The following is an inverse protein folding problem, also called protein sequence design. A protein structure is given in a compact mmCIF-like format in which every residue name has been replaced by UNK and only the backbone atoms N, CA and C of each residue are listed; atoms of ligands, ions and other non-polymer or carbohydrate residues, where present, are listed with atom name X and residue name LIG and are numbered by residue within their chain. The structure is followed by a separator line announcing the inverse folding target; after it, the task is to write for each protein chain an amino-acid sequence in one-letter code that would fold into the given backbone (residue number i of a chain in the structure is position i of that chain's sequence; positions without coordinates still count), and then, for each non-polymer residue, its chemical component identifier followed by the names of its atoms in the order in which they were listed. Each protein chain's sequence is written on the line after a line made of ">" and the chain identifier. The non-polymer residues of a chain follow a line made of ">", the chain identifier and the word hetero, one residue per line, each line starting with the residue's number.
data_IF_007265613878
#
_entry.id   IF_007265613878
#
_cell.length_a   1.000
_cell.length_b   1.000
_cell.length_c   1.000
_cell.angle_alpha   90.00
_cell.angle_beta   90.00
_cell.angle_gamma   90.00
#
_symmetry.space_group_name_H-M   'P 1'
#
loop_
_entity.id
_entity.type
_entity.pdbx_description
1 polymer ?
#
# COMPACT_ATOMS: atom_id res chain seq x y z
N UNK A 1 -17.67 19.38 8.82
CA UNK A 1 -17.43 18.47 8.21
C UNK A 1 -18.56 17.60 7.74
N UNK A 2 -18.38 17.38 6.36
CA UNK A 2 -19.48 17.54 5.31
C UNK A 2 -19.55 16.06 4.86
N UNK A 3 -20.19 15.25 5.56
CA UNK A 3 -20.70 14.17 3.95
C UNK A 3 -20.76 14.10 3.09
N UNK A 4 -20.07 13.56 1.92
CA UNK A 4 -20.21 13.86 0.40
C UNK A 4 -21.67 13.35 0.11
N UNK A 5 -22.38 13.83 -1.21
CA UNK A 5 -23.62 13.87 -1.46
C UNK A 5 -23.76 12.14 -2.07
N UNK A 6 -24.27 11.24 -1.42
CA UNK A 6 -24.60 10.13 -1.89
C UNK A 6 -25.39 9.92 -3.14
N UNK A 7 -25.39 9.48 -4.40
CA UNK A 7 -25.61 9.26 -5.45
C UNK A 7 -26.84 8.30 -5.08
N UNK A 8 -28.40 8.40 -5.54
CA UNK A 8 -29.27 7.09 -5.60
C UNK A 8 -29.11 6.41 -6.87
N UNK A 9 -29.27 4.93 -6.33
CA UNK A 9 -29.23 3.77 -7.38
C UNK A 9 -27.58 3.58 -7.95
N UNK A 10 -26.71 4.08 -7.73
CA UNK A 10 -25.31 3.74 -7.45
C UNK A 10 -24.94 2.17 -6.49
N UNK A 11 -24.22 1.63 -6.64
CA UNK A 11 -23.97 0.76 -5.77
C UNK A 11 -22.45 0.67 -5.03
N UNK A 12 -21.38 1.55 -5.59
CA UNK A 12 -20.64 2.17 -4.79
C UNK A 12 -20.84 3.37 -5.09
N UNK A 13 -20.04 3.87 -3.82
CA UNK A 13 -19.80 5.60 -3.71
C UNK A 13 -19.04 6.30 -3.20
N UNK A 14 -17.76 5.37 -2.78
CA UNK A 14 -16.72 5.90 -2.48
C UNK A 14 -15.64 4.55 -2.81
N UNK A 15 -14.38 5.48 -3.62
CA UNK A 15 -13.23 4.80 -4.13
C UNK A 15 -11.83 5.24 -3.11
N UNK A 16 -11.65 4.37 -2.51
CA UNK A 16 -10.37 4.44 -1.48
C UNK A 16 -9.28 4.44 -2.95
N UNK A 17 -7.66 5.30 -2.64
CA UNK A 17 -6.83 4.76 -2.90
C UNK A 17 -5.49 4.75 -2.05
N UNK A 18 -4.77 3.40 -2.08
CA UNK A 18 -3.51 3.67 -1.57
C UNK A 18 -2.57 4.36 -2.30
N UNK A 19 -1.17 5.25 -1.61
CA UNK A 19 -0.10 6.34 -2.57
C UNK A 19 0.79 5.20 -2.53
N UNK A 20 1.69 5.11 -1.73
CA UNK A 20 2.73 4.03 -1.74
C UNK A 20 2.87 3.17 -2.63
N UNK A 21 3.59 2.66 -3.98
CA UNK A 21 3.23 1.83 -5.15
C UNK A 21 2.50 1.32 -5.48
N UNK A 22 1.08 2.40 -4.94
CA UNK A 22 -0.35 2.50 -5.94
C UNK A 22 -0.45 3.79 -6.68
N UNK A 23 -0.08 4.57 -6.54
CA UNK A 23 -0.11 6.01 -7.44
C UNK A 23 0.95 6.37 -7.53
N UNK A 24 2.09 6.67 -6.98
CA UNK A 24 3.11 6.79 -7.20
C UNK A 24 4.38 5.96 -6.63
N UNK A 25 5.78 5.98 -7.57
CA UNK A 25 6.33 5.29 -6.63
C UNK A 25 7.21 5.22 -5.08
N UNK A 26 7.39 4.51 -4.04
CA UNK A 26 7.87 4.49 -3.09
C UNK A 26 9.39 3.04 -2.52
N UNK A 27 8.40 2.35 -2.80
CA UNK A 27 9.69 1.11 -2.33
C UNK A 27 10.82 1.14 -2.80
N UNK A 28 11.12 1.54 -3.96
CA UNK A 28 12.69 1.58 -4.49
C UNK A 28 13.65 2.76 -3.84
N UNK A 29 13.10 3.72 -3.39
CA UNK A 29 13.80 4.71 -2.75
C UNK A 29 14.21 4.43 -1.16
N UNK A 30 13.15 3.24 -0.60
CA UNK A 30 13.46 2.77 0.43
C UNK A 30 14.54 1.91 0.37
N UNK A 31 14.31 0.77 -0.37
CA UNK A 31 15.68 -0.49 -0.89
C UNK A 31 16.99 0.77 -1.10
N UNK A 32 17.13 1.90 -1.68
CA UNK A 32 18.08 2.66 -1.98
C UNK A 32 18.98 2.34 -0.28
N UNK A 33 17.57 3.42 -0.06
CA UNK A 33 18.01 4.03 1.66
C UNK A 33 18.83 2.81 2.48
N UNK A 34 18.14 1.68 2.57
CA UNK A 34 18.74 0.17 3.21
C UNK A 34 20.15 -0.03 2.27
N UNK A 35 20.40 0.05 1.14
CA UNK A 35 21.55 -0.42 0.40
C UNK A 35 22.70 0.67 1.12
N UNK A 36 21.99 2.01 1.03
CA UNK A 36 23.17 2.51 1.51
C UNK A 36 23.40 2.55 2.90
N UNK A 37 22.16 2.29 4.35
CA UNK A 37 22.88 1.97 5.53
C UNK A 37 23.31 0.40 4.92
N UNK A 38 23.44 -0.47 4.57
CA UNK A 38 24.42 -1.43 4.48
C UNK A 38 26.02 -1.11 4.42
N UNK A 39 26.31 0.05 3.22
CA UNK A 39 27.45 0.48 2.96
C UNK A 39 27.93 1.28 4.32
N UNK A 40 27.51 1.72 5.06
CA UNK A 40 28.02 2.61 5.80
C UNK A 40 28.45 1.31 7.07
N UNK A 41 27.81 0.48 6.79
CA UNK A 41 27.89 -0.71 8.04
C UNK A 41 28.96 -1.79 7.61
N UNK A 42 29.25 -1.49 6.23
CA UNK A 42 30.25 -2.53 5.57
C UNK A 42 31.92 -2.19 6.09
N UNK A 43 32.23 -1.19 6.91
CA UNK A 43 33.10 -0.74 7.59
C UNK A 43 33.52 -0.81 8.80
N UNK A 44 32.23 -1.93 9.26
CA UNK A 44 32.20 -2.74 10.72
C UNK A 44 32.19 -4.02 10.70
N UNK A 45 31.15 -4.42 10.15
CA UNK A 45 31.06 -5.43 9.91
C UNK A 45 31.14 -6.01 8.80
N UNK A 46 31.47 -7.88 8.79
CA UNK A 46 31.15 -8.55 7.48
C UNK A 46 30.10 -8.82 6.90
N UNK A 47 29.69 -8.04 5.99
CA UNK A 47 28.38 -8.03 5.19
C UNK A 47 27.99 -9.09 4.69
N UNK A 48 28.30 -10.33 4.88
CA UNK A 48 28.14 -11.82 4.53
C UNK A 48 27.23 -12.29 5.16
N UNK A 49 26.49 -11.62 6.53
CA UNK A 49 26.02 -12.38 8.02
C UNK A 49 24.20 -11.39 7.24
N UNK A 50 23.31 -12.43 7.39
CA UNK A 50 21.89 -11.98 6.56
C UNK A 50 21.44 -11.30 8.48
N UNK A 51 22.26 -11.74 9.56
CA UNK A 51 22.13 -10.74 10.92
C UNK A 51 21.66 -9.63 10.78
N UNK A 52 22.18 -8.52 9.77
CA UNK A 52 21.88 -7.28 9.78
C UNK A 52 20.54 -7.31 9.45
N UNK A 53 20.21 -7.71 8.10
CA UNK A 53 18.81 -7.41 7.57
C UNK A 53 17.78 -7.76 8.81
N UNK A 54 18.21 -9.05 9.46
CA UNK A 54 17.19 -9.43 10.46
C UNK A 54 16.94 -8.90 12.05
N UNK A 55 18.79 -8.04 12.19
CA UNK A 55 18.66 -7.60 13.23
C UNK A 55 17.73 -5.78 13.09
N UNK A 56 17.94 -5.69 11.82
CA UNK A 56 17.29 -4.16 11.32
C UNK A 56 15.82 -4.42 11.48
N UNK A 57 15.18 -5.40 11.21
CA UNK A 57 13.83 -5.99 11.04
C UNK A 57 13.38 -5.77 12.62
N UNK A 58 14.43 -6.56 13.25
CA UNK A 58 13.94 -6.53 14.66
C UNK A 58 12.95 -5.25 15.53
N UNK A 59 14.72 -5.00 15.60
CA UNK A 59 14.48 -3.35 15.95
C UNK A 59 13.39 -2.30 15.00
N UNK A 60 13.22 -2.50 13.61
CA UNK A 60 11.75 -1.60 13.29
C UNK A 60 10.29 -2.21 13.81
N UNK A 61 10.35 -3.65 13.88
CA UNK A 61 9.10 -4.44 14.83
C UNK A 61 8.87 -3.76 16.18
N UNK A 62 9.71 -3.47 17.20
CA UNK A 62 10.01 -3.20 17.99
C UNK A 62 9.59 -1.50 18.10
N UNK A 63 9.69 -0.65 17.08
CA UNK A 63 10.23 0.51 17.38
C UNK A 63 8.37 1.04 16.36
N UNK A 64 7.83 0.46 15.76
CA UNK A 64 6.56 0.54 14.91
C UNK A 64 5.50 0.82 15.98
N UNK A 65 5.52 0.34 17.14
CA UNK A 65 4.61 0.87 18.26
C UNK A 65 4.48 2.34 18.75
N UNK A 66 6.30 2.91 18.40
CA UNK A 66 6.02 4.03 19.46
C UNK A 66 6.28 5.29 18.13
N UNK A 67 6.94 4.97 16.95
CA UNK A 67 7.31 5.96 15.72
C UNK A 67 6.01 5.74 14.97
N UNK A 68 5.53 4.62 14.77
CA UNK A 68 4.51 3.93 13.43
C UNK A 68 5.35 3.77 12.29
N UNK A 69 5.06 3.79 11.12
CA UNK A 69 5.21 4.18 9.99
C UNK A 69 5.96 5.15 9.27
N UNK A 70 7.41 4.89 8.01
CA UNK A 70 7.73 6.50 7.77
C UNK A 70 9.40 5.82 8.21
N UNK A 71 9.94 6.63 6.83
CA UNK A 71 11.32 7.53 7.01
C UNK A 71 11.84 7.81 8.08
N UNK A 72 11.06 8.67 9.15
CA UNK A 72 11.75 8.99 10.40
C UNK A 72 12.04 7.83 11.10
N UNK A 73 10.81 6.85 11.70
CA UNK A 73 11.00 6.01 12.17
C UNK A 73 11.94 4.75 11.46
N UNK A 74 11.85 4.94 10.64
CA UNK A 74 13.35 4.20 9.85
C UNK A 74 14.58 4.74 10.19
N UNK A 75 14.95 5.93 9.89
CA UNK A 75 15.69 6.61 10.38
C UNK A 75 16.45 6.31 11.77
N UNK A 76 15.43 6.43 12.79
CA UNK A 76 15.68 6.16 14.32
C UNK A 76 15.93 4.99 14.21
N UNK A 77 15.42 4.11 13.64
CA UNK A 77 15.70 2.55 13.47
C UNK A 77 16.76 2.35 12.81
N UNK A 78 17.09 2.90 12.18
CA UNK A 78 18.94 2.52 11.60
C UNK A 78 19.84 3.05 12.48
N UNK A 79 19.89 4.08 12.95
CA UNK A 79 20.72 4.47 14.17
C UNK A 79 20.91 3.31 15.35
N UNK A 80 20.02 3.04 15.77
CA UNK A 80 19.66 2.46 16.63
C UNK A 80 20.07 0.85 16.39
N UNK A 81 19.74 0.29 15.34
CA UNK A 81 20.62 -0.39 14.60
C UNK A 81 22.04 -0.63 14.66
N UNK A 82 22.53 0.50 14.09
CA UNK A 82 23.98 0.09 13.46
C UNK A 82 24.74 0.96 15.39
N UNK A 83 24.25 1.91 16.33
CA UNK A 83 24.99 1.37 17.11
C UNK A 83 24.81 -0.19 18.49
N UNK A 84 23.97 -0.83 18.07
CA UNK A 84 24.27 -1.85 18.38
C UNK A 84 24.94 -3.16 18.07
N UNK A 85 25.24 -3.20 16.49
CA UNK A 85 25.86 -4.04 16.02
C UNK A 85 27.28 -3.58 16.25
N UNK A 86 27.61 -2.42 15.90
CA UNK A 86 28.73 -1.92 16.09
C UNK A 86 29.13 -1.88 17.25
N UNK A 87 28.40 -2.24 18.53
CA UNK A 87 28.85 -2.33 20.09
C UNK A 87 29.23 -0.74 20.58
N UNK A 88 27.98 -0.05 19.98
CA UNK A 88 28.85 1.58 20.34
C UNK A 88 30.16 2.03 19.72
N UNK A 89 30.75 1.55 18.62
CA UNK A 89 31.67 2.11 17.86
C UNK A 89 31.73 2.57 16.95
N UNK A 90 30.38 2.70 15.74
CA UNK A 90 30.42 3.69 14.99
C UNK A 90 30.50 4.80 15.43
N UNK A 91 31.23 5.81 14.65
CA UNK A 91 31.82 7.07 14.38
C UNK A 91 30.73 7.98 14.28
N UNK A 92 30.82 9.02 15.02
CA UNK A 92 29.59 10.34 14.57
C UNK A 92 29.68 10.50 13.35
N UNK A 93 30.23 10.50 12.54
CA UNK A 93 30.43 10.71 11.13
C UNK A 93 29.43 9.76 10.34
N UNK A 94 29.31 8.69 10.94
CA UNK A 94 28.50 7.33 9.98
C UNK A 94 27.23 7.67 10.62
N UNK A 95 27.06 7.77 11.84
CA UNK A 95 25.46 7.98 12.14
C UNK A 95 24.97 9.46 11.32
N UNK A 96 26.03 10.84 11.15
CA UNK A 96 25.43 11.54 10.52
C UNK A 96 24.84 11.12 9.10
N UNK A 97 25.81 10.27 8.59
CA UNK A 97 25.61 9.53 7.14
C UNK A 97 23.91 9.07 7.45
N UNK A 98 24.16 8.50 8.15
CA UNK A 98 22.51 7.54 8.22
C UNK A 98 21.07 8.68 8.51
N UNK A 99 21.49 9.23 8.99
CA UNK A 99 20.52 10.60 9.16
C UNK A 99 20.24 11.67 7.70
N UNK A 100 21.31 11.85 7.16
CA UNK A 100 21.33 11.97 5.67
C UNK A 100 20.43 11.11 4.43
N UNK A 101 20.59 9.96 4.78
CA UNK A 101 19.86 8.48 4.61
C UNK A 101 18.26 8.97 4.06
N UNK A 102 18.00 9.11 5.89
CA UNK A 102 17.01 9.62 6.56
C UNK A 102 16.19 10.84 5.57
N UNK A 103 16.97 12.10 5.64
CA UNK A 103 16.62 13.16 4.98
C UNK A 103 16.35 12.96 3.04
N UNK A 104 17.37 12.53 2.74
CA UNK A 104 17.33 12.11 1.43
C UNK A 104 15.75 11.02 1.14
N UNK A 105 15.52 10.34 1.76
CA UNK A 105 13.93 9.37 1.56
C UNK A 105 12.92 10.38 2.37
N UNK A 106 12.82 11.45 2.79
CA UNK A 106 11.88 12.56 3.25
C UNK A 106 11.81 13.26 1.88
N UNK A 107 12.35 13.43 1.39
CA UNK A 107 12.80 14.41 -0.03
C UNK A 107 12.66 13.86 -1.34
N UNK A 108 12.44 12.57 -1.24
CA UNK A 108 12.79 11.62 -2.93
C UNK A 108 11.60 12.32 -3.62
N UNK A 109 12.31 11.93 -5.02
CA UNK A 109 11.05 12.40 -5.79
C UNK A 109 9.88 11.90 -5.79
N UNK A 110 8.89 12.08 -6.32
CA UNK A 110 7.63 11.65 -6.29
C UNK A 110 7.39 11.32 -8.17
N UNK A 111 7.52 10.07 -8.04
CA UNK A 111 6.89 9.94 -9.78
C UNK A 111 5.92 9.06 -9.53
N UNK A 112 4.80 9.62 -10.13
CA UNK A 112 3.56 8.99 -10.45
C UNK A 112 3.56 8.08 -11.73
N UNK A 113 3.03 6.99 -11.30
CA UNK A 113 2.70 5.61 -12.15
C UNK A 113 2.21 6.03 -13.68
N UNK A 114 2.70 5.45 -14.45
CA UNK A 114 2.16 5.84 -15.99
C UNK A 114 0.34 5.20 -15.98
N UNK A 115 -0.25 6.37 -16.38
CA UNK A 115 -1.87 5.86 -16.33
C UNK A 115 -2.69 6.71 -15.55
N UNK A 116 -1.76 6.55 -14.18
CA UNK A 116 -3.03 6.78 -12.68
C UNK A 116 -3.69 8.08 -12.67
N UNK A 117 -2.86 8.95 -13.20
CA UNK A 117 -4.05 10.62 -13.33
C UNK A 117 -4.59 10.25 -14.15
N UNK A 118 -4.91 9.82 -15.25
CA UNK A 118 -6.19 9.33 -16.17
C UNK A 118 -7.19 8.10 -15.22
N UNK A 119 -6.62 7.26 -14.94
CA UNK A 119 -7.08 6.10 -13.87
C UNK A 119 -8.02 6.74 -12.87
N UNK A 120 -7.56 8.01 -11.81
CA UNK A 120 -7.92 8.75 -10.87
C UNK A 120 -9.13 9.32 -11.47
N UNK A 121 -8.64 10.34 -12.48
CA UNK A 121 -9.87 11.14 -13.36
C UNK A 121 -10.99 10.62 -13.59
N UNK A 122 -11.07 9.59 -14.44
CA UNK A 122 -12.17 8.69 -15.22
C UNK A 122 -12.74 8.28 -13.96
N UNK A 123 -12.12 7.65 -13.16
CA UNK A 123 -13.25 7.33 -11.45
C UNK A 123 -13.67 8.50 -10.52
N UNK A 124 -13.18 9.32 -10.69
CA UNK A 124 -13.35 10.61 -10.15
C UNK A 124 -14.67 11.70 -10.55
N UNK A 125 -14.43 11.36 -11.94
CA UNK A 125 -16.10 11.17 -12.98
C UNK A 125 -17.23 10.87 -12.23
N UNK A 126 -17.53 9.70 -11.25
CA UNK A 126 -18.09 9.16 -11.30
C UNK A 126 -18.28 8.91 -9.70
N UNK A 127 -17.49 8.77 -9.54
CA UNK A 127 -17.28 8.20 -7.75
C UNK A 127 -16.63 9.39 -6.97
N UNK A 128 -16.46 9.45 -5.50
CA UNK A 128 -15.67 10.23 -4.83
C UNK A 128 -15.29 9.44 -4.64
N UNK A 129 -13.75 10.07 -4.44
CA UNK A 129 -12.27 9.56 -3.98
C UNK A 129 -12.03 10.14 -3.07
N UNK A 130 -11.09 9.27 -2.74
CA UNK A 130 -10.30 9.41 -1.42
C UNK A 130 -8.80 8.84 -1.15
N UNK A 131 -7.68 9.50 -0.90
CA UNK A 131 -6.19 8.84 -0.61
C UNK A 131 -6.12 8.34 0.60
N UNK A 132 -6.45 7.27 1.37
CA UNK A 132 -5.90 6.48 2.72
C UNK A 132 -4.57 5.46 2.32
N UNK A 133 -4.04 6.22 3.11
CA UNK A 133 -2.16 5.74 3.16
C UNK A 133 -1.53 5.86 4.47
N UNK A 134 -0.89 4.47 4.62
CA UNK A 134 -0.17 4.71 5.99
C UNK A 134 1.11 5.75 5.95
N UNK A 135 1.68 5.99 7.10
CA UNK A 135 3.13 6.78 7.42
C UNK A 135 3.39 7.85 8.25
N UNK A 136 4.08 8.85 7.93
CA UNK A 136 4.06 10.16 8.84
C UNK A 136 3.51 11.29 7.25
N UNK A 137 2.29 11.78 8.74
CA UNK A 137 1.02 12.69 7.83
C UNK A 137 2.06 13.49 6.96
N UNK A 138 3.03 14.95 7.41
CA UNK A 138 3.57 15.43 6.50
C UNK A 138 3.86 15.07 5.49
N UNK A 139 4.53 13.94 5.58
CA UNK A 139 5.83 13.35 4.23
C UNK A 139 4.59 13.24 3.00
N UNK A 140 3.49 12.40 3.94
CA UNK A 140 2.61 12.07 2.91
C UNK A 140 1.71 13.17 2.28
N UNK A 141 1.58 14.16 2.69
CA UNK A 141 0.68 15.63 2.70
C UNK A 141 1.74 15.83 1.03
N UNK A 142 3.12 15.91 1.77
CA UNK A 142 4.14 16.65 0.48
C UNK A 142 4.37 15.99 -0.50
N UNK A 143 4.08 14.49 -0.59
CA UNK A 143 3.73 13.59 -2.00
C UNK A 143 2.89 13.63 -2.19
N UNK A 144 1.80 14.09 -1.96
CA UNK A 144 0.77 13.99 -2.88
C UNK A 144 0.20 15.31 -3.62
N UNK A 145 1.42 16.62 -2.68
CA UNK A 145 1.58 18.00 -3.53
C UNK A 145 2.07 17.88 -4.69
N UNK A 146 3.52 17.23 -4.20
CA UNK A 146 4.68 16.49 -5.50
C UNK A 146 4.31 15.79 -6.41
N UNK A 147 3.26 14.71 -6.11
CA UNK A 147 2.69 14.17 -7.25
C UNK A 147 2.20 14.73 -8.30
N UNK A 148 1.36 16.31 -8.21
CA UNK A 148 0.46 17.23 -8.89
C UNK A 148 -0.85 16.02 -9.15
N UNK A 149 -1.70 15.47 -7.74
CA UNK A 149 -2.64 14.59 -7.69
C UNK A 149 -3.70 15.38 -6.72
N UNK A 150 -2.98 16.57 -6.04
CA UNK A 150 -3.63 17.08 -5.28
C UNK A 150 -5.14 17.74 -5.40
N UNK A 151 -5.14 18.15 -6.66
CA UNK A 151 -6.82 18.21 -7.09
C UNK A 151 -7.46 17.18 -7.46
N UNK A 152 -7.39 16.16 -7.35
CA UNK A 152 -8.20 14.58 -7.43
C UNK A 152 -8.29 14.29 -6.27
N UNK A 153 -7.42 14.72 -5.04
CA UNK A 153 -7.65 14.17 -4.13
C UNK A 153 -8.17 15.04 -3.14
N UNK A 154 -9.68 15.18 -2.75
CA UNK A 154 -9.63 16.75 -2.23
C UNK A 154 -9.75 16.09 -0.35
N UNK A 155 -9.82 15.05 -0.12
CA UNK A 155 -9.24 14.10 1.14
C UNK A 155 -8.77 13.28 1.21
N UNK A 156 -7.67 13.25 2.02
CA UNK A 156 -6.16 12.30 2.19
C UNK A 156 -6.58 11.90 3.57
N UNK A 157 -6.61 10.86 3.79
CA UNK A 157 -6.51 10.02 5.39
C UNK A 157 -5.29 9.16 5.43
N UNK A 158 -4.31 9.84 6.49
CA UNK A 158 -3.04 9.62 6.98
C UNK A 158 -3.41 8.48 8.35
N UNK A 159 -3.43 7.34 7.78
CA UNK A 159 -3.25 6.22 9.73
C UNK A 159 -2.13 5.62 9.91
N UNK A 160 -2.33 5.51 10.89
CA UNK A 160 -1.40 4.69 11.48
C UNK A 160 -1.01 3.07 10.96
N UNK A 161 -2.52 2.58 10.98
CA UNK A 161 -2.29 1.32 10.65
C UNK A 161 -3.54 0.86 9.86
N UNK A 162 -3.08 0.04 9.10
CA UNK A 162 -4.94 -0.59 7.99
C UNK A 162 -5.18 -1.51 8.17
N UNK A 163 -5.96 -2.04 9.17
CA UNK A 163 -6.64 -2.72 9.63
C UNK A 163 -8.78 -2.64 9.20
N UNK A 164 -9.21 -3.65 9.78
CA UNK A 164 -10.81 -3.44 9.78
C UNK A 164 -11.35 -2.57 10.55
N UNK A 165 -10.87 -2.15 11.65
CA UNK A 165 -11.24 -1.29 12.58
C UNK A 165 -11.02 0.00 11.90
N UNK A 166 -9.54 0.36 12.01
CA UNK A 166 -9.51 1.62 11.06
C UNK A 166 -10.09 1.95 9.90
N UNK A 167 -10.21 0.88 8.87
CA UNK A 167 -11.13 1.19 7.54
C UNK A 167 -12.59 1.49 7.97
N UNK A 168 -12.92 1.05 9.28
CA UNK A 168 -14.84 0.78 9.22
C UNK A 168 -14.42 2.42 10.20
N UNK A 169 -13.68 3.02 10.79
CA UNK A 169 -13.80 4.32 11.55
C UNK A 169 -13.63 5.18 10.18
N UNK A 170 -12.64 5.23 9.34
CA UNK A 170 -12.49 6.01 8.43
C UNK A 170 -14.09 6.09 7.60
N UNK A 171 -14.01 5.14 7.50
CA UNK A 171 -15.50 4.95 6.46
C UNK A 171 -17.17 5.43 7.57
N UNK A 172 -17.07 5.21 8.79
CA UNK A 172 -18.09 6.00 9.85
C UNK A 172 -18.00 7.75 9.73
N UNK A 173 -16.78 7.94 9.46
CA UNK A 173 -16.82 9.46 9.53
C UNK A 173 -17.48 9.95 7.74
N UNK A 174 -17.28 9.19 7.19
CA UNK A 174 -18.08 9.39 5.47
C UNK A 174 -19.58 8.85 5.50
N UNK A 175 -20.03 8.20 6.83
CA UNK A 175 -21.60 8.13 6.50
C UNK A 175 -21.81 6.86 5.60
N UNK A 176 -20.79 6.23 5.75
CA UNK A 176 -21.02 5.20 4.54
C UNK A 176 -20.40 3.83 5.02
N UNK A 177 -21.66 3.27 4.64
CA UNK A 177 -21.85 1.32 4.88
C UNK A 177 -20.12 1.24 3.88
N UNK A 178 -19.34 -0.08 4.42
CA UNK A 178 -18.83 -0.53 3.67
C UNK A 178 -19.02 -1.31 2.35
N UNK A 179 -19.82 -1.95 2.10
CA UNK A 179 -20.48 -2.68 1.09
C UNK A 179 -20.95 -1.58 -0.50
N UNK A 180 -20.70 -0.15 0.22
CA UNK A 180 -20.61 0.72 -0.78
C UNK A 180 -19.09 1.47 -1.14
N UNK A 181 -18.16 1.02 -0.61
CA UNK A 181 -16.82 1.30 -0.31
C UNK A 181 -15.55 0.40 -1.55
N UNK A 182 -14.60 1.08 -2.26
CA UNK A 182 -14.07 -0.02 -3.06
C UNK A 182 -12.45 0.47 -2.76
N UNK A 183 -11.26 -0.66 -1.91
CA UNK A 183 -9.67 0.23 -1.92
C UNK A 183 -9.23 -0.40 -3.15
N UNK A 184 -8.47 0.58 -3.73
CA UNK A 184 -7.51 0.12 -4.66
C UNK A 184 -6.04 0.52 -3.82
N UNK A 185 -5.71 -1.08 -4.03
CA UNK A 185 -4.22 -0.62 -3.69
C UNK A 185 -3.02 -2.21 -3.67
N UNK A 186 -1.41 -1.90 -3.91
CA UNK A 186 -0.94 -2.34 -4.34
C UNK A 186 -0.27 -3.93 -3.14
N UNK A 187 -0.86 -3.65 -1.72
CA UNK A 187 -0.97 -5.09 -0.56
C UNK A 187 -2.23 -5.51 -0.49
N UNK A 188 -2.12 -6.79 -0.57
CA UNK A 188 -3.39 -7.60 -0.19
C UNK A 188 -3.14 -7.43 1.55
N UNK A 189 -2.49 -7.13 2.35
CA UNK A 189 -2.66 -7.75 3.73
C UNK A 189 -3.03 -6.19 4.13
N UNK A 190 -2.40 -5.06 3.47
CA UNK A 190 -2.87 -4.08 4.24
C UNK A 190 -4.15 -3.12 3.42
N UNK A 191 -4.24 -3.47 1.91
CA UNK A 191 -5.18 -2.56 1.16
C UNK A 191 -6.75 -3.60 1.10
N UNK A 192 -6.61 -4.51 0.80
CA UNK A 192 -7.44 -5.45 0.38
C UNK A 192 -8.48 -6.13 0.98
N UNK A 193 -7.35 -7.28 2.06
CA UNK A 193 -7.95 -7.87 3.27
C UNK A 193 -8.54 -7.62 4.06
N UNK A 194 -8.21 -5.97 5.03
CA UNK A 194 -9.10 -5.44 5.61
C UNK A 194 -10.11 -5.13 5.46
N UNK A 195 -10.36 -4.35 4.49
CA UNK A 195 -11.20 -4.27 3.82
C UNK A 195 -13.15 -5.07 2.93
N UNK A 196 -12.29 -6.19 2.71
CA UNK A 196 -13.03 -7.17 2.44
C UNK A 196 -13.38 -7.74 3.93
N UNK A 197 -12.79 -7.60 4.86
CA UNK A 197 -13.07 -8.44 6.43
C UNK A 197 -14.44 -7.13 6.61
N UNK A 198 -14.54 -6.45 6.56
CA UNK A 198 -15.64 -5.19 6.72
C UNK A 198 -16.86 -5.69 5.68
N UNK A 199 -16.84 -6.15 4.81
CA UNK A 199 -17.48 -6.31 3.37
C UNK A 199 -17.81 -5.22 2.67
N UNK A 200 -16.23 -4.80 2.88
CA UNK A 200 -16.18 -3.72 1.29
C UNK A 200 -15.67 -4.66 0.17
N UNK A 201 -15.09 -3.40 -0.69
CA UNK A 201 -14.69 -4.58 -2.03
C UNK A 201 -13.07 -3.87 -1.64
N UNK A 202 -12.50 -4.54 -2.91
CA UNK A 202 -10.95 -4.30 -3.20
C UNK A 202 -10.33 -4.83 -4.81
N UNK A 203 -9.52 -3.74 -5.31
CA UNK A 203 -8.69 -4.11 -6.39
C UNK A 203 -7.17 -4.20 -6.05
N UNK A 204 -7.01 -5.14 -6.74
CA UNK A 204 -5.37 -5.47 -6.47
C UNK A 204 -4.57 -5.34 -7.00
N UNK A 205 -3.41 -4.24 -7.19
CA UNK A 205 -2.58 -3.70 -8.29
C UNK A 205 -1.22 -3.96 -7.89
N UNK A 206 -0.62 -5.32 -8.61
CA UNK A 206 0.30 -5.90 -7.93
C UNK A 206 1.90 -4.66 -8.66
N UNK A 207 2.76 -4.23 -7.83
CA UNK A 207 3.84 -3.83 -8.38
C UNK A 207 4.68 -4.73 -9.12
N UNK A 208 5.29 -4.34 -10.32
CA UNK A 208 5.54 -5.40 -11.72
C UNK A 208 6.90 -6.64 -10.56
N UNK A 209 7.54 -5.97 -9.72
CA UNK A 209 8.40 -6.65 -8.77
C UNK A 209 7.53 -8.20 -8.37
N UNK A 210 6.34 -8.25 -7.84
CA UNK A 210 5.96 -9.32 -7.24
C UNK A 210 5.03 -10.44 -8.07
N UNK A 211 5.59 -9.82 -9.43
CA UNK A 211 4.71 -10.89 -10.76
C UNK A 211 6.07 -11.87 -10.78
N UNK A 212 7.29 -11.59 -10.96
CA UNK A 212 8.57 -12.08 -10.70
C UNK A 212 8.94 -13.47 -10.07
N UNK A 213 8.41 -12.96 -8.71
CA UNK A 213 9.05 -13.72 -7.65
C UNK A 213 7.62 -15.15 -7.58
N UNK A 214 6.90 -15.23 -7.74
CA UNK A 214 5.51 -16.52 -8.42
C UNK A 214 5.46 -17.02 -9.47
N UNK A 215 6.29 -16.62 -10.74
CA UNK A 215 6.55 -17.39 -11.74
C UNK A 215 7.74 -18.28 -11.33
N UNK A 216 8.70 -18.10 -10.77
CA UNK A 216 10.09 -18.51 -10.28
C UNK A 216 9.53 -19.69 -9.00
N UNK A 217 8.06 -19.28 -8.38
CA UNK A 217 8.08 -20.63 -7.63
C UNK A 217 7.07 -21.70 -8.15
N UNK A 218 6.71 -21.00 -9.74
CA UNK A 218 5.68 -22.69 -10.12
C UNK A 218 6.67 -23.63 -10.75
N UNK A 219 7.79 -23.41 -10.88
CA UNK A 219 9.05 -24.16 -11.51
C UNK A 219 9.52 -25.40 -10.99
N UNK A 220 9.24 -25.64 -9.42
CA UNK A 220 9.69 -26.65 -8.61
C UNK A 220 8.60 -27.25 -7.92
N UNK A 221 7.38 -27.46 -8.39
CA UNK A 221 6.51 -28.55 -7.62
C UNK A 221 5.69 -28.77 -8.93
N UNK A 222 6.62 -30.13 -9.51
CA UNK A 222 5.69 -30.87 -10.20
C UNK A 222 5.40 -32.06 -9.98
N UNK A 223 5.14 -32.57 -8.45
CA UNK A 223 4.54 -34.42 -8.79
C UNK A 223 3.91 -34.19 -7.55
N UNK A 224 2.48 -35.00 -7.17
CA UNK A 224 1.60 -35.56 -6.06
C UNK A 224 0.42 -34.30 -6.15
N UNK A 225 -0.37 -35.40 -6.65
CA UNK A 225 -1.61 -34.81 -6.76
C UNK A 225 -2.96 -33.77 -5.93
N UNK A 226 -3.59 -33.52 -6.68
CA UNK A 226 -5.21 -33.03 -6.74
C UNK A 226 -5.53 -31.97 -6.06
N UNK A 227 -6.89 -31.07 -6.74
CA UNK A 227 -7.69 -30.34 -5.95
C UNK A 227 -7.50 -29.04 -5.05
N UNK A 228 -7.04 -28.59 -5.34
CA UNK A 228 -7.19 -26.83 -4.95
C UNK A 228 -6.58 -25.94 -5.74
N UNK A 229 -6.87 -25.56 -6.89
CA UNK A 229 -6.46 -24.62 -7.84
C UNK A 229 -7.17 -24.15 -8.69
N UNK A 230 -8.37 -22.99 -8.78
CA UNK A 230 -8.97 -22.74 -9.40
C UNK A 230 -9.72 -21.28 -8.70
N UNK A 231 -9.08 -20.08 -8.74
CA UNK A 231 -9.51 -18.78 -8.75
C UNK A 231 -8.45 -17.82 -8.02
N UNK A 232 -7.04 -17.67 -9.46
CA UNK A 232 -6.81 -16.41 -9.51
C UNK A 232 -6.27 -15.63 -10.83
N UNK A 233 -7.22 -14.25 -10.56
CA UNK A 233 -7.68 -13.31 -11.58
C UNK A 233 -9.29 -13.04 -11.37
N UNK A 234 -10.19 -12.94 -10.32
CA UNK A 234 -11.50 -12.38 -9.96
C UNK A 234 -11.44 -12.08 -8.83
N UNK A 235 -12.26 -10.58 -8.84
CA UNK A 235 -12.61 -10.10 -7.71
C UNK A 235 -13.14 -11.03 -6.57
N UNK A 236 -12.20 -10.99 -5.18
CA UNK A 236 -12.88 -11.68 -4.27
C UNK A 236 -13.83 -10.55 -2.99
N UNK A 237 -15.20 -11.19 -3.73
CA UNK A 237 -15.92 -10.51 -2.38
C UNK A 237 -15.67 -11.63 -0.84
N UNK A 238 -15.83 -11.56 -0.02
CA UNK A 238 -15.69 -11.96 1.41
C UNK A 238 -16.73 -12.35 1.63
N UNK A 239 -17.38 -13.36 2.21
CA UNK A 239 -18.56 -14.05 3.03
C UNK A 239 -19.71 -14.94 2.68
N UNK A 240 -19.34 -16.29 2.89
CA UNK A 240 -20.26 -17.23 2.34
C UNK A 240 -22.04 -17.35 2.49
N UNK A 241 -22.52 -17.79 1.90
CA UNK A 241 -23.67 -18.60 2.49
C UNK A 241 -25.35 -18.32 1.39
N UNK A 242 -25.43 -17.12 1.04
CA UNK A 242 -26.95 -16.87 0.31
C UNK A 242 -26.73 -16.56 -1.19
N UNK A 243 -27.33 -17.18 -2.67
CA UNK A 243 -27.33 -16.92 -3.97
C UNK A 243 -27.65 -15.67 -3.92
N UNK A 244 -26.31 -14.85 -4.09
CA UNK A 244 -26.36 -13.48 -4.82
C UNK A 244 -26.52 -13.94 -6.00
N UNK A 245 -27.72 -13.52 -6.78
CA UNK A 245 -28.07 -13.68 -7.50
C UNK A 245 -28.98 -12.30 -8.06
N UNK A 246 -29.53 -11.60 -7.10
CA UNK A 246 -30.44 -10.05 -6.89
C UNK A 246 -29.85 -9.11 -7.85
N UNK A 247 -30.01 -8.44 -7.95
CA UNK A 247 -30.46 -6.82 -9.01
C UNK A 247 -29.27 -6.22 -8.60
N UNK A 248 -29.17 -6.18 -7.36
CA UNK A 248 -28.08 -5.03 -6.69
C UNK A 248 -26.66 -6.01 -6.23
N UNK A 249 -26.54 -7.54 -6.30
CA UNK A 249 -25.28 -7.70 -6.53
C UNK A 249 -24.79 -7.31 -8.00
N UNK A 250 -25.94 -7.35 -8.86
CA UNK A 250 -25.45 -7.48 -10.16
C UNK A 250 -24.57 -6.07 -10.75
N UNK A 251 -25.50 -4.94 -10.27
CA UNK A 251 -25.14 -4.00 -9.87
C UNK A 251 -23.78 -3.37 -9.27
N UNK A 252 -23.62 -3.51 -8.29
CA UNK A 252 -22.04 -3.83 -7.83
C UNK A 252 -20.91 -4.41 -8.33
N UNK A 253 -21.51 -5.79 -8.73
CA UNK A 253 -20.19 -6.27 -9.81
C UNK A 253 -20.12 -5.04 -11.02
N UNK A 254 -20.94 -4.90 -11.60
CA UNK A 254 -20.85 -4.11 -12.82
C UNK A 254 -20.00 -2.49 -12.71
N UNK A 255 -20.44 -2.08 -11.42
CA UNK A 255 -19.21 -1.22 -10.70
C UNK A 255 -17.69 -1.51 -10.56
N UNK A 256 -17.56 -2.19 -9.78
CA UNK A 256 -16.34 -2.70 -9.14
C UNK A 256 -15.70 -3.33 -10.62
N UNK A 257 -16.22 -3.88 -11.51
CA UNK A 257 -15.70 -4.22 -12.81
C UNK A 257 -15.26 -2.84 -13.93
N UNK A 258 -16.17 -1.90 -13.93
CA UNK A 258 -15.91 -0.87 -14.54
C UNK A 258 -14.71 -0.05 -13.47
N UNK A 259 -14.38 0.30 -12.28
CA UNK A 259 -13.91 0.75 -11.87
C UNK A 259 -12.19 0.25 -12.36
N UNK A 260 -12.36 -1.72 -12.01
CA UNK A 260 -11.02 -2.23 -12.57
C UNK A 260 -10.61 -2.20 -13.87
N UNK A 261 -11.55 -1.67 -14.88
CA UNK A 261 -11.33 -1.33 -16.20
C UNK A 261 -10.22 -0.20 -16.27
N UNK A 262 -10.89 0.86 -15.89
CA UNK A 262 -10.19 2.45 -15.63
C UNK A 262 -9.02 2.18 -14.73
N UNK A 263 -9.17 1.70 -13.32
CA UNK A 263 -7.81 1.21 -12.64
C UNK A 263 -6.62 0.56 -13.88
N UNK A 264 -6.78 0.08 -14.83
CA UNK A 264 -5.98 -1.02 -15.17
C UNK A 264 -6.07 -0.69 -16.93
N UNK A 265 -6.58 0.28 -17.52
CA UNK A 265 -6.65 1.06 -18.59
C UNK A 265 -7.18 -0.05 -20.02
N UNK A 266 -8.16 -0.73 -19.49
CA UNK A 266 -8.50 -1.35 -20.60
C UNK A 266 -8.07 -2.84 -20.84
N UNK A 267 -6.93 -2.93 -20.01
CA UNK A 267 -6.07 -4.37 -20.93
C UNK A 267 -6.70 -5.41 -19.48
N UNK A 268 -8.09 -5.87 -19.76
CA UNK A 268 -8.17 -7.32 -18.77
C UNK A 268 -8.82 -7.89 -19.66
N UNK A 269 -8.61 -8.63 -20.88
CA UNK A 269 -8.49 -9.48 -21.30
C UNK A 269 -7.21 -10.35 -21.72
N UNK A 270 -7.24 -11.25 -21.37
CA UNK A 270 -5.88 -12.11 -21.92
C UNK A 270 -6.79 -13.34 -20.31
N UNK A 271 -6.17 -14.82 -21.45
CA UNK A 271 -7.31 -16.02 -20.97
C UNK A 271 -7.24 -16.49 -19.96
#
# INVERSE_FOLDING_TARGET
>A
MTSFAQRDGEAIQLVGFDGDDTLWKSEDYYRSAEADFEAILADYLDLGDSRMQQHLLAVERRNLKVFGYGAKGMTLSMIETAIELTQASIAARDIQRIVEIGRATLQHPVEVIAGVREAVSAIAADYAVVLITKGDLFHQEQKIEQSGLADLFPRVEVVSEKDPKTYARVLGEFDLPAQRFVMIGNSLRSDVEPVLAIGGWGIYTPVRGDLGARAGARRGRRRATDARSARCGRLACGGAGAGCTGPAARAKLKAANKITADATGGHAEVP
#
